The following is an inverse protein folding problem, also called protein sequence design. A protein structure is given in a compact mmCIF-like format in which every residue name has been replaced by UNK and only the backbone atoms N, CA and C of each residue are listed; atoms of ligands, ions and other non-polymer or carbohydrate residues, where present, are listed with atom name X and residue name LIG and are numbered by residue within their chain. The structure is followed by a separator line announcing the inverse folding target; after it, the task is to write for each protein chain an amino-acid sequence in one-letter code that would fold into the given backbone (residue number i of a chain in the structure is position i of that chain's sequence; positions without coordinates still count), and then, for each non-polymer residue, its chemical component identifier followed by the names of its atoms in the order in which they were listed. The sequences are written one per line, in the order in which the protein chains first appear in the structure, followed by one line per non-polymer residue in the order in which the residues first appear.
data_IF_301774432249
#
_entry.id   IF_301774432249
#
_cell.length_a   1.000
_cell.length_b   1.000
_cell.length_c   1.000
_cell.angle_alpha   90.00
_cell.angle_beta   90.00
_cell.angle_gamma   90.00
#
_symmetry.space_group_name_H-M   'P 1'
#
loop_
_entity.id
_entity.type
_entity.pdbx_description
1 polymer ?
#
# COMPACT_ATOMS: atom_id res chain seq x y z
N UNK A 1 21.28 -14.77 -15.29
CA UNK A 1 20.20 -14.47 -15.31
C UNK A 1 19.35 -14.98 -14.99
N UNK A 2 18.16 -14.24 -14.20
CA UNK A 2 17.42 -14.99 -13.88
C UNK A 2 16.38 -15.31 -14.78
N UNK A 3 15.63 -16.35 -15.03
CA UNK A 3 14.43 -16.56 -15.42
C UNK A 3 13.13 -15.43 -15.52
N UNK A 4 12.82 -15.19 -16.88
CA UNK A 4 11.73 -14.49 -16.85
C UNK A 4 10.53 -15.05 -15.98
N UNK A 5 9.94 -16.48 -15.55
CA UNK A 5 8.91 -16.49 -14.48
C UNK A 5 9.31 -16.46 -13.38
N UNK A 6 10.47 -16.61 -12.64
CA UNK A 6 11.06 -16.30 -11.28
C UNK A 6 10.88 -14.56 -10.91
N UNK A 7 11.53 -13.33 -11.78
CA UNK A 7 10.92 -12.36 -12.04
C UNK A 7 9.63 -12.18 -11.52
N UNK A 8 8.63 -12.33 -12.56
CA UNK A 8 7.37 -12.30 -12.63
C UNK A 8 6.56 -12.68 -11.11
N UNK A 9 6.99 -14.34 -10.85
CA UNK A 9 6.51 -14.64 -9.18
C UNK A 9 7.07 -13.77 -8.64
N UNK A 10 8.43 -13.07 -8.40
CA UNK A 10 8.82 -12.73 -7.13
C UNK A 10 8.10 -10.70 -7.43
N UNK A 11 7.68 -10.97 -8.16
CA UNK A 11 7.19 -9.28 -8.78
C UNK A 11 5.78 -9.34 -7.59
N UNK A 12 5.05 -10.65 -7.88
CA UNK A 12 3.70 -11.19 -7.27
C UNK A 12 3.29 -11.14 -6.06
N UNK A 13 4.61 -12.29 -5.92
CA UNK A 13 4.67 -12.40 -3.90
C UNK A 13 5.08 -11.07 -3.27
N UNK A 14 5.76 -10.47 -3.57
CA UNK A 14 6.58 -8.77 -2.67
C UNK A 14 5.17 -8.68 -2.41
N UNK A 15 4.48 -8.03 -3.95
CA UNK A 15 3.53 -6.90 -3.24
C UNK A 15 1.99 -7.93 -2.53
N UNK A 16 1.84 -9.06 -2.79
CA UNK A 16 1.02 -9.78 -2.12
C UNK A 16 1.57 -10.17 -0.50
N UNK A 17 2.90 -10.15 -0.09
CA UNK A 17 3.30 -10.37 1.70
C UNK A 17 2.88 -9.01 1.93
N UNK A 18 3.47 -7.60 1.18
CA UNK A 18 3.13 -6.42 1.82
C UNK A 18 1.81 -5.96 1.86
N UNK A 19 0.99 -6.46 1.13
CA UNK A 19 -0.96 -6.38 1.67
C UNK A 19 -0.61 -7.44 2.89
N UNK A 20 -0.51 -7.95 2.69
CA UNK A 20 -0.56 -8.83 4.35
C UNK A 20 0.00 -8.54 5.05
N UNK A 21 1.18 -7.98 5.32
CA UNK A 21 1.72 -7.08 6.52
C UNK A 21 1.00 -6.01 6.65
N UNK A 22 0.63 -5.15 5.67
CA UNK A 22 -0.97 -4.46 6.12
C UNK A 22 -1.82 -4.58 6.53
N UNK A 23 -2.62 -6.05 6.17
CA UNK A 23 -3.61 -6.50 6.98
C UNK A 23 -3.51 -6.99 8.24
N UNK A 24 -2.32 -7.19 8.55
CA UNK A 24 -1.91 -8.06 10.17
C UNK A 24 -1.75 -6.76 11.38
N UNK A 25 -1.10 -5.40 10.19
CA UNK A 25 -0.72 -3.98 11.36
C UNK A 25 -2.46 -3.73 11.07
N UNK A 26 -3.47 -3.77 10.52
CA UNK A 26 -4.77 -3.12 11.12
C UNK A 26 -5.83 -4.04 11.61
N UNK A 27 -5.53 -5.43 11.97
CA UNK A 27 -5.68 -6.50 12.64
C UNK A 27 -5.07 -6.07 14.25
N UNK A 28 -3.54 -5.53 14.15
CA UNK A 28 -3.24 -5.18 15.49
C UNK A 28 -3.57 -3.73 16.02
N UNK A 29 -4.15 -3.18 15.16
CA UNK A 29 -4.34 -2.04 14.84
C UNK A 29 -5.99 -1.65 15.43
N UNK A 30 -6.72 -2.64 15.49
CA UNK A 30 -8.07 -2.94 15.77
C UNK A 30 -8.34 -2.57 16.88
N UNK A 31 -7.31 -3.32 17.92
CA UNK A 31 -7.36 -3.87 19.43
C UNK A 31 -6.39 -1.71 20.25
N UNK A 32 -6.40 -0.65 19.31
CA UNK A 32 -5.55 0.44 19.35
C UNK A 32 -7.53 1.31 19.43
N UNK A 33 -7.79 2.67 20.17
CA UNK A 33 -8.44 3.88 19.96
C UNK A 33 -7.60 4.47 19.32
N UNK A 34 -7.87 5.24 17.79
CA UNK A 34 -6.84 6.17 17.31
C UNK A 34 -6.26 7.08 17.89
N UNK A 35 -5.65 7.27 17.77
CA UNK A 35 -4.75 8.00 18.73
C UNK A 35 -3.86 8.04 19.96
N UNK A 36 -3.82 6.94 20.24
CA UNK A 36 -2.64 6.74 21.31
C UNK A 36 -1.16 6.27 20.82
N UNK A 37 -0.66 5.77 21.77
CA UNK A 37 1.17 5.76 21.11
C UNK A 37 1.03 4.41 20.49
N UNK A 38 1.56 4.35 19.35
CA UNK A 38 1.82 3.29 18.74
C UNK A 38 2.56 1.88 19.45
N UNK A 39 2.02 0.55 19.15
CA UNK A 39 2.66 -0.69 19.30
C UNK A 39 3.78 -0.80 18.58
N UNK A 40 4.70 -1.84 19.07
CA UNK A 40 6.12 -2.12 18.71
C UNK A 40 5.53 -3.28 17.83
N UNK A 41 4.70 -3.93 17.66
CA UNK A 41 4.13 -4.74 16.56
C UNK A 41 3.34 -4.12 15.09
N UNK A 42 2.76 -3.37 15.40
CA UNK A 42 1.80 -2.11 14.72
C UNK A 42 3.50 -1.54 14.28
N UNK A 43 4.25 -1.17 14.53
CA UNK A 43 5.81 -0.77 13.79
C UNK A 43 6.15 -1.63 12.78
N UNK A 44 6.44 -2.77 12.92
CA UNK A 44 7.36 -4.07 12.90
C UNK A 44 6.66 -3.96 11.82
N UNK A 45 4.96 -5.09 11.80
CA UNK A 45 4.29 -5.01 10.38
C UNK A 45 4.18 -3.98 9.32
N UNK A 46 3.85 -2.60 10.29
CA UNK A 46 3.90 -1.53 9.11
C UNK A 46 5.76 -1.64 8.08
N UNK A 47 6.62 -1.44 9.47
CA UNK A 47 7.76 -1.34 8.15
C UNK A 47 8.34 -2.60 7.48
N UNK A 48 8.03 -4.16 7.93
CA UNK A 48 8.34 -5.00 7.22
C UNK A 48 7.33 -4.83 5.99
N UNK A 49 6.27 -4.71 5.77
CA UNK A 49 5.32 -4.32 4.53
C UNK A 49 5.88 -3.64 3.77
N UNK A 50 6.07 -2.07 4.31
CA UNK A 50 6.82 -1.09 3.77
C UNK A 50 8.11 -1.15 2.71
N UNK A 51 9.25 -2.36 3.83
CA UNK A 51 10.46 -2.85 3.07
C UNK A 51 9.85 -3.74 2.00
N UNK A 52 9.03 -4.48 1.73
CA UNK A 52 8.53 -5.42 1.02
C UNK A 52 7.71 -4.66 0.11
N UNK A 53 6.94 -3.77 0.30
CA UNK A 53 6.76 -3.21 -0.93
C UNK A 53 8.17 -2.16 -1.76
N UNK A 54 9.15 -1.75 -0.84
CA UNK A 54 10.12 -1.30 -1.98
C UNK A 54 11.20 -1.95 -2.70
N UNK A 55 10.86 -3.20 -1.57
CA UNK A 55 11.31 -4.62 -3.20
C UNK A 55 10.82 -4.63 -3.90
N UNK A 56 9.62 -4.98 -4.19
CA UNK A 56 8.59 -5.00 -5.07
C UNK A 56 8.69 -3.88 -6.63
N UNK A 57 9.01 -2.41 -6.05
CA UNK A 57 9.52 -1.64 -6.79
C UNK A 57 10.67 -1.57 -6.93
N UNK A 58 12.00 -1.89 -6.67
CA UNK A 58 12.82 -2.01 -7.53
C UNK A 58 13.19 -3.49 -8.14
N UNK A 59 12.41 -4.64 -7.69
CA UNK A 59 12.41 -5.56 -8.84
C UNK A 59 11.16 -4.89 -9.94
N UNK A 60 10.49 -4.35 -9.83
CA UNK A 60 9.65 -3.72 -11.34
C UNK A 60 10.67 -2.95 -12.13
N UNK A 61 11.40 -1.93 -11.53
CA UNK A 61 12.19 -1.55 -11.91
C UNK A 61 13.53 -2.04 -12.29
N UNK A 62 13.72 -3.06 -11.77
CA UNK A 62 15.02 -4.05 -12.14
C UNK A 62 14.47 -5.30 -13.76
N UNK A 63 13.22 -6.01 -13.40
CA UNK A 63 12.98 -6.83 -14.44
C UNK A 63 11.57 -6.32 -15.59
N UNK A 64 11.16 -5.05 -15.58
CA UNK A 64 10.18 -4.78 -16.62
C UNK A 64 10.64 -3.46 -16.67
N UNK A 65 11.07 -2.27 -16.39
CA UNK A 65 11.23 -1.14 -16.78
C UNK A 65 12.73 -0.15 -16.83
N UNK A 66 13.55 -1.43 -16.97
CA UNK A 66 15.23 -1.47 -17.01
C UNK A 66 15.58 0.22 -16.78
N UNK A 67 15.25 0.40 -15.32
CA UNK A 67 15.31 1.83 -14.80
C UNK A 67 15.23 2.89 -15.32
N UNK A 68 14.34 2.87 -16.55
CA UNK A 68 14.01 3.78 -17.35
C UNK A 68 12.30 4.69 -16.40
N UNK A 69 12.62 5.74 -16.30
CA UNK A 69 11.52 6.13 -16.16
C UNK A 69 10.47 6.79 -17.08
N UNK A 70 11.41 6.58 -18.14
CA UNK A 70 10.03 6.88 -19.16
C UNK A 70 9.42 5.77 -19.51
N UNK A 71 9.94 4.51 -19.84
CA UNK A 71 9.56 3.12 -19.87
C UNK A 71 8.73 2.67 -19.17
N UNK A 72 8.48 3.27 -17.53
CA UNK A 72 7.80 2.64 -16.74
C UNK A 72 6.42 3.64 -16.86
N UNK A 73 6.38 4.95 -17.21
CA UNK A 73 5.32 5.77 -17.47
C UNK A 73 4.54 5.47 -18.87
N UNK A 74 5.35 5.56 -20.00
CA UNK A 74 4.64 4.63 -21.15
C UNK A 74 3.98 2.96 -21.07
N UNK A 75 4.48 2.44 -20.46
CA UNK A 75 4.12 0.86 -19.84
C UNK A 75 2.84 1.44 -18.78
N UNK A 76 3.00 2.14 -18.18
CA UNK A 76 1.52 2.66 -17.27
C UNK A 76 0.36 3.12 -18.19
N UNK A 77 0.82 4.22 -19.16
CA UNK A 77 0.03 4.67 -20.08
C UNK A 77 -0.27 4.02 -21.12
N UNK A 78 -0.10 2.78 -21.60
CA UNK A 78 -0.61 1.83 -22.36
C UNK A 78 -1.57 0.54 -21.41
N UNK A 79 -1.25 0.58 -20.52
CA UNK A 79 -2.37 -0.68 -19.60
C UNK A 79 -3.46 0.37 -19.28
N UNK A 80 -2.95 1.54 -18.64
CA UNK A 80 -4.16 2.76 -18.09
C UNK A 80 -5.08 2.53 -19.38
N UNK A 81 -4.87 3.05 -20.94
CA UNK A 81 -5.82 3.14 -21.99
C UNK A 81 -6.26 1.38 -22.27
N UNK A 82 -5.60 0.44 -22.13
CA UNK A 82 -5.90 -0.73 -22.06
C UNK A 82 -7.23 -0.96 -21.14
N UNK A 83 -7.41 -0.73 -20.20
CA UNK A 83 -8.35 -0.80 -18.85
C UNK A 83 -9.21 0.41 -18.98
N UNK A 84 -8.94 1.20 -19.52
CA UNK A 84 -9.88 2.60 -18.67
C UNK A 84 -10.16 3.41 -20.64
N UNK A 85 -9.39 2.87 -21.55
CA UNK A 85 -9.79 3.62 -22.99
C UNK A 85 -9.15 5.29 -22.94
N UNK A 86 -8.55 5.57 -21.88
CA UNK A 86 -7.89 6.84 -21.46
C UNK A 86 -5.82 6.34 -21.44
N UNK A 87 -5.31 6.87 -22.26
CA UNK A 87 -3.79 6.97 -22.42
C UNK A 87 -3.59 7.71 -21.53
N UNK A 88 -3.18 7.60 -20.06
CA UNK A 88 -2.11 8.19 -18.98
C UNK A 88 -1.36 7.55 -18.33
N UNK A 89 -0.07 8.03 -18.36
CA UNK A 89 0.78 7.29 -17.07
C UNK A 89 0.99 8.42 -15.89
N UNK A 90 -0.11 8.59 -15.69
CA UNK A 90 -0.29 9.25 -14.62
C UNK A 90 -0.21 8.24 -13.11
N UNK A 91 -0.69 7.27 -13.23
CA UNK A 91 -0.50 6.28 -12.15
C UNK A 91 0.81 6.03 -11.78
N UNK A 92 1.99 6.16 -12.15
CA UNK A 92 3.02 5.71 -11.73
C UNK A 92 3.41 7.07 -11.05
N UNK A 93 3.11 8.54 -11.21
CA UNK A 93 3.05 9.38 -10.15
C UNK A 93 2.63 9.33 -8.61
N UNK A 94 1.25 8.39 -9.08
CA UNK A 94 0.59 8.14 -7.57
C UNK A 94 1.02 7.04 -7.06
N UNK A 95 1.91 6.21 -7.72
CA UNK A 95 2.40 5.07 -7.06
C UNK A 95 4.24 6.14 -6.17
N UNK A 96 4.43 6.47 -6.61
CA UNK A 96 5.79 7.36 -6.18
C UNK A 96 5.66 8.28 -5.27
N UNK A 97 4.38 8.70 -5.06
CA UNK A 97 3.75 9.36 -3.90
C UNK A 97 3.05 8.18 -3.09
N UNK A 98 2.86 7.12 -3.19
CA UNK A 98 1.96 6.61 -2.29
C UNK A 98 3.53 5.69 -1.21
N UNK A 99 4.89 5.75 -2.39
CA UNK A 99 6.15 4.88 -1.65
C UNK A 99 6.38 6.24 -0.55
N UNK A 100 6.52 7.34 -0.53
CA UNK A 100 6.73 8.51 0.02
C UNK A 100 5.99 8.43 1.12
N UNK A 101 4.62 8.22 1.16
CA UNK A 101 3.51 8.18 2.01
C UNK A 101 3.86 7.18 3.35
N UNK A 102 3.96 5.54 2.46
CA UNK A 102 4.32 4.87 3.45
C UNK A 102 6.20 5.55 3.88
N UNK A 103 7.01 5.42 3.48
CA UNK A 103 7.88 5.99 3.91
C UNK A 103 8.24 6.77 5.26
N UNK A 104 7.05 7.94 4.71
CA UNK A 104 7.09 8.64 6.09
C UNK A 104 6.26 8.58 6.75
N UNK A 105 5.22 7.95 6.61
CA UNK A 105 4.25 6.95 8.12
C UNK A 105 5.42 6.18 8.97
N UNK A 106 5.80 4.92 8.19
CA UNK A 106 6.80 4.57 8.89
C UNK A 106 7.66 5.23 9.72
N UNK A 107 8.40 6.59 9.47
CA UNK A 107 9.44 6.72 10.13
C UNK A 107 8.68 8.05 10.88
N UNK A 108 7.22 8.48 10.88
CA UNK A 108 6.61 9.29 11.95
C UNK A 108 5.93 8.49 13.19
N UNK A 109 5.74 7.17 13.31
CA UNK A 109 5.19 6.25 13.59
C UNK A 109 6.07 5.72 14.40
N UNK A 110 7.47 5.52 14.06
CA UNK A 110 8.82 4.89 14.86
C UNK A 110 9.07 6.49 15.86
N UNK A 111 9.30 7.70 15.35
CA UNK A 111 9.23 8.71 15.92
C UNK A 111 8.38 8.91 17.30
N UNK A 112 7.14 8.56 17.07
CA UNK A 112 6.33 8.86 17.97
C UNK A 112 6.05 8.09 19.02
N UNK A 113 6.88 6.60 18.58
CA UNK A 113 7.03 5.37 19.44
C UNK A 113 8.04 5.90 20.50
N UNK A 114 9.42 6.16 19.98
CA UNK A 114 10.36 6.67 20.62
C UNK A 114 10.00 7.79 21.45
N UNK A 115 9.31 8.48 20.94
CA UNK A 115 8.69 10.03 22.31
C UNK A 115 7.62 9.82 23.25
N UNK A 116 7.24 8.08 22.90
CA UNK A 116 5.68 8.04 23.55
C UNK A 116 4.78 8.62 23.28
N UNK A 117 4.46 9.31 22.18
CA UNK A 117 3.66 10.32 21.99
C UNK A 117 2.33 9.46 21.19
N UNK A 118 1.03 10.47 21.59
CA UNK A 118 0.09 9.84 20.67
C UNK A 118 0.04 10.31 19.34
N UNK A 119 -0.40 9.29 18.45
CA UNK A 119 -0.52 10.02 17.00
C UNK A 119 -2.00 11.00 16.74
N UNK A 120 -1.77 11.71 15.37
CA UNK A 120 -2.64 12.33 15.42
C UNK A 120 -3.93 11.34 14.76
N UNK A 121 -5.12 11.26 15.06
CA UNK A 121 -6.58 10.70 14.75
C UNK A 121 -6.39 10.93 12.85
N UNK A 122 -6.41 12.00 12.35
CA UNK A 122 -7.02 12.93 11.28
C UNK A 122 -5.67 12.25 9.96
N UNK A 123 -4.12 12.37 11.01
CA UNK A 123 -3.38 11.70 9.85
C UNK A 123 -3.41 9.59 9.51
N UNK A 124 -3.42 9.59 10.97
CA UNK A 124 -3.49 8.11 10.54
C UNK A 124 -4.66 7.53 9.61
N UNK A 125 -5.63 8.40 9.87
CA UNK A 125 -7.25 8.23 8.74
C UNK A 125 -6.46 8.76 7.17
N UNK A 126 -6.16 9.40 7.36
CA UNK A 126 -5.82 10.10 5.84
C UNK A 126 -4.70 9.53 5.45
N UNK A 127 -3.65 8.22 5.61
CA UNK A 127 -3.10 7.74 5.44
C UNK A 127 -3.95 6.53 4.36
N UNK A 128 -4.94 6.07 5.62
CA UNK A 128 -5.23 4.82 5.69
C UNK A 128 -6.05 4.67 4.65
N UNK A 129 -7.18 5.70 4.41
CA UNK A 129 -8.06 6.45 3.13
C UNK A 129 -7.14 5.67 2.23
N UNK A 130 -5.97 6.67 1.95
CA UNK A 130 -5.39 6.39 0.63
C UNK A 130 -4.91 5.26 0.48
N UNK A 131 -4.74 4.42 1.21
CA UNK A 131 -3.90 2.73 1.39
C UNK A 131 -4.74 1.99 0.22
N UNK A 132 -6.30 2.69 1.02
CA UNK A 132 -7.78 1.92 0.81
C UNK A 132 -7.82 2.30 -0.92
N UNK A 133 -7.80 3.04 -1.10
CA UNK A 133 -7.72 3.92 -2.43
C UNK A 133 -7.15 3.15 -3.11
N UNK A 134 -5.85 3.26 -2.85
CA UNK A 134 -5.18 2.44 -3.66
C UNK A 134 -4.89 0.97 -4.04
N UNK A 135 -5.23 0.50 -2.78
CA UNK A 135 -5.70 -1.52 -3.30
C UNK A 135 -6.85 -1.46 -4.08
N UNK A 136 -8.11 -0.43 -3.51
CA UNK A 136 -9.23 -0.69 -4.68
C UNK A 136 -8.69 -0.67 -5.83
N UNK A 137 -7.60 0.65 -6.41
CA UNK A 137 -7.61 0.80 -7.44
C UNK A 137 -6.91 0.02 -8.39
N UNK A 138 -6.00 -0.78 -7.63
CA UNK A 138 -5.34 -1.99 -8.14
C UNK A 138 -5.88 -2.86 -7.84
N UNK A 139 -6.66 -3.46 -7.39
CA UNK A 139 -7.74 -4.57 -6.57
C UNK A 139 -8.95 -4.82 -8.00
N UNK A 140 -9.65 -3.95 -8.17
CA UNK A 140 -10.44 -3.36 -8.46
C UNK A 140 -10.60 -2.98 -10.33
N UNK A 141 -9.96 -1.86 -10.49
CA UNK A 141 -9.42 -1.19 -11.94
C UNK A 141 -8.12 -2.19 -12.97
N UNK A 142 -7.37 -2.46 -11.40
CA UNK A 142 -6.02 -3.26 -12.64
C UNK A 142 -6.04 -4.53 -12.17
N UNK A 143 -6.53 -5.10 -11.31
CA UNK A 143 -6.94 -6.70 -10.91
C UNK A 143 -7.09 -7.43 -11.53
N UNK A 144 -6.94 -9.01 -11.60
CA UNK A 144 -7.86 -9.86 -12.22
C UNK A 144 -9.34 -9.93 -11.37
N UNK A 145 -10.20 -10.20 -12.05
CA UNK A 145 -11.58 -10.31 -11.85
C UNK A 145 -11.87 -11.16 -10.01
N UNK A 146 -10.97 -11.89 -9.89
CA UNK A 146 -10.91 -12.73 -8.68
C UNK A 146 -10.46 -12.07 -7.12
N UNK A 147 -9.46 -10.97 -7.78
CA UNK A 147 -8.89 -9.72 -6.88
C UNK A 147 -9.93 -8.99 -6.57
N UNK A 148 -11.10 -8.91 -7.16
CA UNK A 148 -12.40 -7.74 -6.77
C UNK A 148 -13.49 -8.31 -5.44
N UNK A 149 -13.13 -9.77 -5.61
CA UNK A 149 -13.95 -10.14 -4.46
C UNK A 149 -12.96 -10.09 -3.33
N UNK A 150 -11.79 -9.84 -3.00
CA UNK A 150 -10.88 -9.53 -1.78
C UNK A 150 -10.82 -8.36 -1.20
N UNK A 151 -10.76 -7.06 -2.23
CA UNK A 151 -10.68 -6.04 -1.79
C UNK A 151 -11.68 -5.76 -1.01
N UNK A 152 -13.11 -6.40 -1.21
CA UNK A 152 -14.48 -6.22 -0.61
C UNK A 152 -14.89 -6.00 1.31
N UNK A 153 -13.95 -6.94 2.19
CA UNK A 153 -13.39 -7.42 3.31
C UNK A 153 -12.72 -6.11 3.90
N UNK A 154 -11.28 -5.88 3.09
CA UNK A 154 -10.37 -4.84 3.18
C UNK A 154 -11.09 -3.69 3.43
N UNK A 155 -11.77 -2.91 2.61
CA UNK A 155 -12.95 -1.94 2.79
C UNK A 155 -13.91 -1.70 3.65
N UNK A 156 -14.87 -3.37 4.30
CA UNK A 156 -15.34 -2.91 5.69
C UNK A 156 -14.76 -2.66 6.64
N UNK A 157 -13.34 -3.63 6.38
CA UNK A 157 -12.51 -3.46 7.86
C UNK A 157 -12.19 -2.19 8.54
N UNK A 158 -11.91 -1.35 6.66
CA UNK A 158 -11.64 0.42 7.15
C UNK A 158 -12.76 0.92 7.24
N UNK A 159 -13.60 0.51 6.71
CA UNK A 159 -14.94 1.22 7.55
C UNK A 159 -15.24 1.29 8.51
N UNK A 160 -15.44 -0.28 9.47
CA UNK A 160 -15.47 -0.52 10.76
C UNK A 160 -14.45 -0.05 11.53
N UNK A 161 -13.00 0.52 10.90
CA UNK A 161 -11.86 1.22 12.04
C UNK A 161 -12.72 2.70 12.09
N UNK A 162 -13.35 3.14 10.81
CA UNK A 162 -14.09 4.69 11.24
C UNK A 162 -15.15 4.91 12.02
N UNK A 163 -16.21 3.62 12.00
CA UNK A 163 -17.49 4.22 12.17
C UNK A 163 -17.60 3.80 13.92
N UNK A 164 -16.36 3.15 14.76
CA UNK A 164 -16.36 3.17 16.04
C UNK A 164 -16.61 4.80 17.15
N UNK A 165 -16.63 5.69 16.40
CA UNK A 165 -16.20 6.62 17.14
C UNK A 165 -17.46 8.09 16.71
N UNK A 166 -18.78 7.68 16.59
CA UNK A 166 -19.42 8.36 16.75
C UNK A 166 -20.70 8.69 17.50
N UNK A 167 -20.31 7.78 18.76
CA UNK A 167 -21.43 8.18 19.80
C UNK A 167 -20.50 9.43 21.34
N UNK A 168 -21.23 10.19 21.35
CA UNK A 168 -20.50 11.30 22.53
C UNK A 168 -20.22 10.57 23.87
#
# INVERSE_FOLDING_TARGET
MIDPTTGQTLLVWTVRFAVACYIARLLVARCRVVGQVPKQSELVWWAIGCLAYLAHVVLAFTFTHDWSHRHAWEHTAIETERLTGIRRGEGLWVNYVFTLTWCFDVIRLAFARSQMRATKRGVDFTVHAFFAFIIFNATVVFGPALYRILAIPIFFALILSGRMKQNP
#
